data_IF_646111319230
#
_entry.id   IF_646111319230
#
_cell.length_a   1.000
_cell.length_b   1.000
_cell.length_c   1.000
_cell.angle_alpha   90.00
_cell.angle_beta   90.00
_cell.angle_gamma   90.00
#
_symmetry.space_group_name_H-M   'P 1'
#
loop_
_entity.id
_entity.type
_entity.pdbx_description
1 polymer ?
#
# COMPACT_ATOMS: atom_id res chain seq x y z
N UNK A 1 -11.93 -14.00 11.19
CA UNK A 1 -11.89 -13.40 9.89
C UNK A 1 -10.77 -14.42 8.69
N UNK A 2 -10.44 -15.00 8.15
CA UNK A 2 -9.41 -15.41 7.21
C UNK A 2 -8.79 -14.30 6.67
N UNK A 3 -7.66 -14.01 7.02
CA UNK A 3 -6.92 -12.80 6.09
C UNK A 3 -6.69 -12.80 4.99
N UNK A 4 -5.75 -14.32 4.74
CA UNK A 4 -6.01 -14.87 2.98
C UNK A 4 -7.29 -14.39 2.39
N UNK A 5 -8.63 -15.00 2.75
CA UNK A 5 -9.60 -15.00 1.73
C UNK A 5 -9.96 -13.18 2.01
N UNK A 6 -9.90 -12.45 2.76
CA UNK A 6 -9.95 -11.26 2.81
C UNK A 6 -8.75 -9.98 1.99
N UNK A 7 -7.60 -10.83 1.71
CA UNK A 7 -7.00 -10.19 0.62
C UNK A 7 -7.33 -11.11 -0.68
N UNK A 8 -7.55 -11.95 -0.93
CA UNK A 8 -8.04 -12.23 -2.15
C UNK A 8 -9.31 -12.11 -3.23
N UNK A 9 -10.23 -11.60 -1.73
CA UNK A 9 -11.56 -10.84 -1.77
C UNK A 9 -10.94 -9.55 -2.42
N UNK A 10 -10.14 -8.87 -2.10
CA UNK A 10 -9.31 -7.41 -2.92
C UNK A 10 -8.83 -7.70 -4.03
N UNK A 11 -8.01 -8.24 -4.05
CA UNK A 11 -6.95 -8.92 -5.26
C UNK A 11 -7.78 -9.42 -6.20
N UNK A 12 -8.94 -9.91 -6.08
CA UNK A 12 -9.81 -10.52 -7.37
C UNK A 12 -10.81 -9.57 -7.20
N UNK A 13 -11.10 -8.32 -7.09
CA UNK A 13 -12.20 -7.39 -6.97
C UNK A 13 -13.48 -7.90 -6.49
N UNK A 14 -13.93 -8.52 -5.45
CA UNK A 14 -15.04 -8.74 -4.97
C UNK A 14 -15.67 -7.99 -3.94
N UNK A 15 -14.22 -7.76 -3.36
CA UNK A 15 -14.37 -5.66 -2.41
C UNK A 15 -13.86 -4.98 -2.93
N UNK A 16 -14.23 -3.70 -2.92
CA UNK A 16 -13.58 -2.42 -2.69
C UNK A 16 -12.51 -2.50 -2.00
N UNK A 17 -11.88 -0.79 -2.35
CA UNK A 17 -11.07 -0.72 -0.97
C UNK A 17 -11.67 0.14 0.38
N UNK A 18 -12.98 0.72 0.40
CA UNK A 18 -13.26 0.87 1.46
C UNK A 18 -13.90 -0.36 2.38
N UNK A 19 -14.14 -0.83 1.69
CA UNK A 19 -14.50 -2.91 2.12
C UNK A 19 -13.17 -3.13 2.84
N UNK A 20 -12.46 -3.26 2.29
CA UNK A 20 -10.85 -3.46 2.39
C UNK A 20 -10.34 -3.09 3.58
N UNK A 21 -10.27 -1.49 3.69
CA UNK A 21 -10.13 -0.85 4.69
C UNK A 21 -11.11 -1.05 5.85
N UNK A 22 -12.14 -1.19 6.04
CA UNK A 22 -13.15 -1.54 7.03
C UNK A 22 -13.07 -2.78 7.66
N UNK A 23 -12.96 -3.82 7.00
CA UNK A 23 -12.46 -5.05 7.47
C UNK A 23 -11.06 -5.58 7.80
N UNK A 24 -10.54 -4.34 7.58
CA UNK A 24 -8.52 -4.79 8.09
C UNK A 24 -8.52 -4.20 9.17
N UNK A 25 -10.09 -2.94 9.59
CA UNK A 25 -9.94 -2.14 11.00
C UNK A 25 -10.20 -3.75 12.01
N UNK A 26 -11.55 -4.10 11.92
CA UNK A 26 -11.95 -4.92 12.41
C UNK A 26 -11.50 -6.33 12.45
N UNK A 27 -10.17 -6.56 11.52
CA UNK A 27 -9.61 -8.01 11.72
C UNK A 27 -8.80 -7.98 13.08
N UNK A 28 -9.32 -8.86 13.92
CA UNK A 28 -8.30 -9.08 15.18
C UNK A 28 -8.10 -10.62 14.87
N UNK A 29 -5.88 -10.52 15.22
CA UNK A 29 -5.20 -11.36 14.68
C UNK A 29 -5.18 -11.89 16.15
N UNK A 30 -5.98 -13.30 16.45
CA UNK A 30 -5.69 -14.09 17.80
C UNK A 30 -4.36 -14.53 17.36
N UNK A 31 -3.62 -15.26 16.61
CA UNK A 31 -2.57 -15.97 16.31
C UNK A 31 -1.77 -15.13 15.17
N UNK A 32 -0.27 -14.16 15.74
CA UNK A 32 0.02 -13.60 15.32
C UNK A 32 1.39 -14.58 13.96
N UNK A 33 1.52 -15.50 14.90
CA UNK A 33 2.60 -16.50 14.25
C UNK A 33 2.14 -17.75 12.90
N UNK A 34 0.72 -17.72 13.02
CA UNK A 34 -0.41 -18.03 11.93
C UNK A 34 0.03 -16.96 10.75
N UNK A 35 -0.52 -16.01 11.07
CA UNK A 35 -0.49 -14.75 9.60
C UNK A 35 0.81 -14.59 9.78
N UNK A 36 2.10 -14.22 9.97
CA UNK A 36 3.68 -14.22 9.63
C UNK A 36 3.84 -15.72 8.77
N UNK A 37 3.17 -16.73 9.38
CA UNK A 37 3.44 -17.96 8.18
C UNK A 37 2.75 -18.03 7.01
N UNK A 38 1.68 -17.38 6.59
CA UNK A 38 0.63 -17.20 5.50
C UNK A 38 1.16 -15.82 4.88
N UNK A 39 1.82 -14.91 5.71
CA UNK A 39 2.57 -13.65 4.65
C UNK A 39 3.99 -14.09 4.26
N UNK A 40 4.71 -14.98 4.91
CA UNK A 40 6.24 -15.46 4.20
C UNK A 40 5.87 -16.38 2.90
N UNK A 41 4.59 -17.17 3.06
CA UNK A 41 4.40 -18.31 2.03
C UNK A 41 3.75 -16.99 0.83
N UNK A 42 3.16 -16.36 0.73
CA UNK A 42 2.29 -15.50 -0.21
C UNK A 42 2.88 -14.70 -0.78
N UNK A 43 3.64 -15.65 -1.72
CA UNK A 43 5.00 -15.52 -3.01
C UNK A 43 4.10 -15.41 -4.39
N UNK A 44 3.38 -15.76 -4.51
CA UNK A 44 2.95 -15.82 -6.29
C UNK A 44 2.76 -14.92 -6.79
N UNK A 45 3.19 -15.56 -8.29
CA UNK A 45 3.60 -14.11 -9.34
C UNK A 45 2.18 -14.25 -10.53
N UNK A 46 0.99 -14.13 -10.00
CA UNK A 46 -0.12 -14.10 -10.81
C UNK A 46 -0.76 -12.50 -9.54
N UNK A 47 -1.29 -11.90 -10.45
CA UNK A 47 -1.88 -10.82 -10.20
C UNK A 47 -0.92 -9.75 -9.05
N UNK A 48 0.77 -9.93 -9.51
CA UNK A 48 1.13 -9.06 -8.86
C UNK A 48 0.92 -7.87 -8.29
N UNK A 49 0.68 -6.96 -9.16
CA UNK A 49 0.41 -5.62 -8.91
C UNK A 49 -0.70 -5.21 -7.70
N UNK A 50 -2.05 -5.98 -8.02
CA UNK A 50 -3.06 -6.41 -7.18
C UNK A 50 -2.86 -6.77 -5.76
N UNK A 51 -1.55 -7.86 -5.67
CA UNK A 51 -1.20 -8.31 -4.59
C UNK A 51 -0.13 -7.14 -3.42
N UNK A 52 0.39 -6.63 -4.76
CA UNK A 52 1.28 -5.39 -3.89
C UNK A 52 0.45 -4.31 -3.22
N UNK A 53 -1.25 -3.85 -3.96
CA UNK A 53 -1.27 -2.87 -3.57
C UNK A 53 -1.84 -3.58 -2.06
N UNK A 54 -2.32 -4.70 -2.43
CA UNK A 54 -3.45 -5.38 -0.81
C UNK A 54 -2.25 -5.46 0.36
N UNK A 55 -0.84 -6.00 -0.01
CA UNK A 55 -0.32 -5.76 0.92
C UNK A 55 0.69 -4.42 1.58
N UNK A 56 1.04 -3.87 0.76
CA UNK A 56 0.75 -2.33 1.05
C UNK A 56 -0.02 -1.71 1.78
N UNK A 57 -1.38 -1.81 1.65
CA UNK A 57 -2.28 -1.81 2.56
C UNK A 57 -2.07 -2.25 4.16
N UNK A 58 -2.39 -3.39 4.22
CA UNK A 58 -2.36 -4.20 5.06
C UNK A 58 -1.12 -3.67 6.01
N UNK A 59 0.09 -3.35 5.24
CA UNK A 59 1.29 -3.07 5.84
C UNK A 59 0.70 -1.79 6.63
N UNK A 60 0.28 -0.61 5.90
CA UNK A 60 -0.31 0.25 6.42
C UNK A 60 -0.99 0.11 7.85
N UNK A 61 -2.16 -0.22 7.81
CA UNK A 61 -3.22 -0.58 8.49
C UNK A 61 -2.76 -1.61 9.92
N UNK A 62 -1.66 -2.28 9.96
CA UNK A 62 -1.48 -3.64 10.50
C UNK A 62 -0.08 -4.00 10.52
N UNK A 63 0.95 -2.79 10.39
CA UNK A 63 2.26 -2.62 10.91
C UNK A 63 3.13 -3.36 11.62
N UNK A 64 2.52 -3.23 12.99
CA UNK A 64 2.97 -4.04 14.22
C UNK A 64 2.90 -6.05 14.11
N UNK A 65 1.94 -6.30 13.30
CA UNK A 65 1.79 -7.63 12.55
C UNK A 65 3.66 -7.94 11.77
N UNK A 66 3.79 -7.07 10.95
CA UNK A 66 5.23 -7.44 10.40
C UNK A 66 6.24 -6.42 10.78
N UNK A 67 6.56 -6.62 12.11
CA UNK A 67 7.88 -6.64 13.11
C UNK A 67 8.03 -8.18 13.21
N UNK A 68 9.14 -8.00 13.12
CA UNK A 68 9.92 -9.48 13.13
C UNK A 68 9.41 -10.61 12.24
N UNK A 69 8.98 -10.61 11.42
CA UNK A 69 9.42 -11.17 9.66
C UNK A 69 10.37 -11.26 9.44
N UNK A 70 11.11 -12.78 9.01
CA UNK A 70 11.98 -12.44 8.01
C UNK A 70 11.43 -13.02 6.67
N UNK A 71 11.77 -11.68 5.92
CA UNK A 71 11.16 -12.69 4.01
C UNK A 71 11.99 -12.38 3.15
N UNK A 72 13.26 -12.94 3.65
CA UNK A 72 14.82 -13.10 2.41
C UNK A 72 14.07 -13.44 1.25
N UNK A 73 12.77 -14.26 1.03
CA UNK A 73 12.16 -14.89 -0.01
C UNK A 73 10.90 -14.63 -0.71
N UNK A 74 10.46 -13.09 -0.41
CA UNK A 74 8.54 -13.38 -0.39
C UNK A 74 9.25 -11.69 -1.35
N UNK A 75 9.29 -11.70 -2.31
CA UNK A 75 9.49 -10.30 -3.21
C UNK A 75 8.47 -9.02 -2.55
N UNK A 76 7.54 -9.53 -2.24
CA UNK A 76 6.61 -8.49 -2.02
C UNK A 76 6.95 -8.02 -0.55
N UNK A 77 7.44 -8.32 0.51
CA UNK A 77 7.69 -8.09 1.46
C UNK A 77 9.38 -7.22 1.57
N UNK A 78 10.21 -7.94 0.70
CA UNK A 78 11.33 -7.45 0.27
C UNK A 78 10.92 -5.74 -0.12
N UNK A 79 10.48 -5.89 -1.09
CA UNK A 79 10.09 -4.40 -1.64
C UNK A 79 9.32 -3.45 -0.64
N UNK A 80 8.66 -3.68 -0.15
CA UNK A 80 8.04 -3.08 0.63
C UNK A 80 9.12 -2.76 2.11
N UNK A 81 9.60 -3.45 2.43
CA UNK A 81 10.68 -3.23 3.53
C UNK A 81 11.19 -2.02 3.40
N UNK A 82 12.29 -2.37 1.96
CA UNK A 82 13.03 -1.44 1.03
C UNK A 82 12.30 0.00 0.84
N UNK A 83 10.76 -0.16 0.33
CA UNK A 83 10.14 1.20 0.60
C UNK A 83 10.03 2.14 1.75
N UNK A 84 9.96 1.17 2.82
CA UNK A 84 9.89 1.84 4.25
C UNK A 84 10.82 1.87 5.00
N UNK A 85 12.06 1.36 4.78
CA UNK A 85 13.09 1.43 5.72
C UNK A 85 13.81 2.50 6.26
N UNK A 86 13.12 3.82 5.88
CA UNK A 86 13.25 4.80 6.55
C UNK A 86 12.35 5.95 7.12
N UNK A 87 11.29 4.74 6.95
CA UNK A 87 10.34 5.13 8.07
C UNK A 87 10.39 4.58 10.08
N UNK A 88 10.43 5.52 10.34
CA UNK A 88 10.54 5.41 11.89
C UNK A 88 9.50 5.00 12.65
N UNK A 89 8.78 5.84 12.31
CA UNK A 89 7.42 5.68 13.60
C UNK A 89 5.89 5.68 11.80
N UNK A 90 5.10 5.30 12.89
CA UNK A 90 3.68 5.14 11.96
C UNK A 90 3.09 5.60 12.31
N UNK A 91 2.67 7.19 12.17
CA UNK A 91 1.54 7.98 11.82
C UNK A 91 0.96 8.51 11.21
N UNK A 92 -0.38 7.00 10.72
CA UNK A 92 -1.21 6.85 9.46
C UNK A 92 -1.87 7.94 9.35
N UNK A 93 -1.87 8.78 8.20
CA UNK A 93 -2.95 9.80 8.07
C UNK A 93 -3.72 9.50 6.55
N UNK A 94 -4.84 9.41 6.52
CA UNK A 94 -5.97 9.08 4.76
C UNK A 94 -6.23 10.48 4.70
N UNK A 95 -5.46 11.06 3.86
CA UNK A 95 -5.41 12.00 3.37
C UNK A 95 -7.49 11.65 2.18
N UNK A 96 -7.15 10.96 1.19
CA UNK A 96 -8.24 10.79 -0.14
C UNK A 96 -8.71 9.07 0.35
N UNK A 97 -9.76 9.00 0.48
CA UNK A 97 -9.71 7.44 0.50
C UNK A 97 -11.30 7.51 -0.67
N UNK A 98 -10.96 6.94 -1.97
CA UNK A 98 -12.07 6.56 -2.80
C UNK A 98 -12.29 5.20 -2.85
N UNK A 99 -13.24 4.84 -3.93
CA UNK A 99 -13.53 3.09 -3.83
C UNK A 99 -13.18 2.26 -4.43
N UNK A 100 -11.46 2.82 -4.88
CA UNK A 100 -10.83 2.36 -5.70
C UNK A 100 -9.19 3.04 -5.73
N UNK A 101 -8.96 4.30 -4.92
CA UNK A 101 -7.54 4.79 -4.96
C UNK A 101 -7.64 4.99 -3.54
N UNK A 102 -6.26 5.19 -3.09
CA UNK A 102 -6.04 5.83 -2.03
C UNK A 102 -4.53 6.87 -1.90
N UNK A 103 -5.22 8.06 -1.09
CA UNK A 103 -3.88 8.46 -0.65
C UNK A 103 -3.55 8.77 0.77
N UNK A 104 -2.59 8.55 0.99
CA UNK A 104 -2.13 8.31 2.47
C UNK A 104 -0.73 8.76 2.78
N UNK A 105 -0.48 9.17 4.19
CA UNK A 105 0.83 9.66 4.80
C UNK A 105 1.45 9.03 6.04
N UNK A 106 2.49 9.21 5.75
CA UNK A 106 3.30 8.66 7.08
C UNK A 106 4.59 9.58 7.21
N UNK A 107 4.62 9.92 8.08
CA UNK A 107 5.29 11.21 8.78
C UNK A 107 5.35 12.52 7.14
N UNK A 108 6.84 12.38 6.03
CA UNK A 108 7.05 12.99 5.30
C UNK A 108 6.99 12.47 3.92
N UNK A 109 5.97 10.65 4.33
CA UNK A 109 6.03 10.13 2.68
C UNK A 109 4.99 9.50 2.61
N UNK A 110 4.69 9.67 1.24
CA UNK A 110 2.90 9.84 0.72
C UNK A 110 3.01 8.58 0.14
N UNK A 111 1.79 7.83 -0.06
CA UNK A 111 1.67 6.44 -1.22
C UNK A 111 0.44 7.15 -1.47
N UNK A 112 0.35 7.12 -2.97
CA UNK A 112 -0.94 7.21 -3.77
C UNK A 112 -1.00 5.62 -4.65
N UNK A 113 -2.08 5.07 -3.96
CA UNK A 113 -2.96 4.00 -5.13
C UNK A 113 -3.53 3.99 -6.03
N UNK A 114 -3.74 3.28 -6.61
CA UNK A 114 -4.93 3.13 -8.02
C UNK A 114 -5.06 1.59 -8.21
N UNK A 115 -6.26 1.03 -7.39
CA UNK A 115 -6.34 -0.37 -7.10
C UNK A 115 -7.49 -0.16 -7.75
N UNK A 116 -6.94 -0.40 -9.44
CA UNK A 116 -8.41 -0.21 -10.01
C UNK A 116 -8.19 -0.61 -11.74
N UNK A 117 -8.96 -1.51 -12.67
CA UNK A 117 -8.50 -1.91 -14.12
C UNK A 117 -8.71 -0.97 -15.08
N UNK A 118 -8.45 0.49 -14.66
CA UNK A 118 -8.23 1.22 -15.69
C UNK A 118 -7.67 2.03 -15.18
N UNK A 119 -6.77 2.97 -15.69
CA UNK A 119 -5.90 4.35 -15.29
C UNK A 119 -6.56 5.43 -14.72
N UNK A 120 -6.19 6.28 -14.18
CA UNK A 120 -7.05 7.17 -13.39
C UNK A 120 -6.43 8.50 -13.49
N UNK A 121 -7.28 10.15 -13.88
CA UNK A 121 -6.14 11.19 -13.41
C UNK A 121 -6.96 11.53 -12.13
N UNK A 122 -5.86 11.79 -10.85
CA UNK A 122 -6.13 11.61 -9.55
C UNK A 122 -5.73 13.05 -9.21
N UNK A 123 -6.61 13.93 -8.93
CA UNK A 123 -5.99 15.43 -8.49
C UNK A 123 -5.65 15.28 -7.14
N UNK A 124 -4.41 15.68 -6.94
CA UNK A 124 -3.24 15.76 -5.67
C UNK A 124 -3.86 16.81 -4.30
N UNK A 125 -3.80 16.46 -3.63
CA UNK A 125 -4.16 17.10 -2.39
C UNK A 125 -3.21 18.54 -2.09
N UNK A 126 -3.83 19.64 -1.51
CA UNK A 126 -2.48 20.87 -1.76
C UNK A 126 -1.32 21.19 -1.01
N UNK A 127 -1.15 20.09 -0.27
CA UNK A 127 0.07 19.65 0.21
C UNK A 127 0.91 18.96 -1.19
N UNK A 128 0.55 18.40 -1.80
CA UNK A 128 1.76 17.63 -2.69
C UNK A 128 1.95 18.66 -4.09
N UNK A 129 0.62 19.07 -4.69
CA UNK A 129 0.29 19.99 -5.95
C UNK A 129 1.81 20.98 -6.03
N UNK A 130 2.06 20.90 -7.00
CA UNK A 130 3.26 22.05 -7.47
C UNK A 130 4.86 21.51 -6.90
N UNK A 131 5.08 20.27 -6.15
CA UNK A 131 6.37 20.25 -5.62
C UNK A 131 6.95 18.99 -6.29
N UNK A 132 8.86 19.51 -6.29
CA UNK A 132 9.43 17.83 -6.89
C UNK A 132 9.20 17.22 -5.43
N UNK A 133 9.37 16.12 -5.80
CA UNK A 133 9.18 15.43 -4.98
C UNK A 133 10.38 13.98 -4.82
N UNK A 134 11.00 13.17 -4.41
CA UNK A 134 11.22 12.02 -4.48
C UNK A 134 10.93 10.93 -5.01
N UNK A 135 10.27 9.88 -6.03
CA UNK A 135 10.07 9.14 -6.54
C UNK A 135 10.72 8.15 -5.84
N UNK A 136 10.16 7.04 -5.22
CA UNK A 136 10.93 5.40 -4.43
C UNK A 136 10.65 4.35 -5.84
N UNK A 137 9.54 4.41 -6.92
CA UNK A 137 9.23 3.38 -7.41
C UNK A 137 10.21 3.56 -8.81
N UNK A 138 10.44 4.99 -9.23
CA UNK A 138 11.25 5.50 -10.02
C UNK A 138 12.79 5.77 -9.37
N UNK A 139 13.18 5.80 -8.65
CA UNK A 139 14.50 6.20 -8.30
C UNK A 139 14.91 7.27 -8.52
N UNK A 140 14.31 8.46 -8.73
CA UNK A 140 14.16 9.62 -9.06
C UNK A 140 13.54 10.58 -8.46
N UNK A 141 13.66 11.86 -8.84
CA UNK A 141 13.04 12.92 -8.63
C UNK A 141 11.50 13.54 -9.32
N UNK A 142 10.50 13.95 -9.28
CA UNK A 142 9.26 14.06 -10.28
C UNK A 142 9.01 15.21 -9.35
N UNK A 143 8.02 16.06 -10.66
CA UNK A 143 7.53 17.35 -10.75
C UNK A 143 6.05 16.50 -10.61
N UNK A 144 5.90 17.14 -9.17
CA UNK A 144 4.29 17.10 -8.87
C UNK A 144 3.21 18.11 -9.60
N UNK A 145 2.35 17.93 -10.45
CA UNK A 145 1.57 19.17 -10.88
C UNK A 145 0.54 18.98 -10.32
N UNK A 146 -0.96 19.75 -10.22
CA UNK A 146 -2.13 19.62 -9.76
C UNK A 146 -2.40 18.15 -9.61
N UNK A 147 -2.82 17.50 -10.91
CA UNK A 147 -3.22 16.33 -10.98
C UNK A 147 -1.88 15.26 -11.70
N UNK A 148 -2.42 14.06 -11.49
CA UNK A 148 -1.31 12.78 -11.21
C UNK A 148 -2.21 11.74 -12.31
N UNK A 149 -1.66 11.02 -13.26
CA UNK A 149 -1.74 10.18 -13.87
C UNK A 149 -1.49 8.66 -12.69
N UNK A 150 -2.45 7.71 -12.37
CA UNK A 150 -1.66 6.33 -12.39
C UNK A 150 -2.38 5.24 -12.69
N UNK A 151 -1.24 4.44 -13.28
CA UNK A 151 -1.85 3.64 -14.01
C UNK A 151 -2.70 2.52 -13.53
N UNK A 152 -3.08 1.53 -14.00
CA UNK A 152 -4.33 0.36 -13.51
C UNK A 152 -2.90 -0.38 -12.34
N UNK A 153 -3.68 -0.65 -11.34
CA UNK A 153 -3.32 -1.42 -10.33
C UNK A 153 -1.89 -0.66 -10.22
N UNK A 154 -1.38 0.36 -10.51
CA UNK A 154 0.18 1.06 -9.62
C UNK A 154 -0.07 2.04 -8.29
N UNK A 155 0.96 1.76 -7.81
CA UNK A 155 1.18 2.75 -6.82
C UNK A 155 2.07 3.62 -7.11
N UNK A 156 2.22 4.86 -6.28
CA UNK A 156 3.74 5.82 -6.16
C UNK A 156 4.12 5.74 -4.54
N UNK A 157 5.04 5.59 -4.26
CA UNK A 157 6.03 6.11 -3.03
C UNK A 157 6.87 6.86 -3.03
N UNK A 158 6.16 8.37 -2.45
CA UNK A 158 6.67 9.88 -2.72
C UNK A 158 7.20 10.39 -1.47
N UNK A 159 8.15 11.05 -1.15
CA UNK A 159 9.19 11.60 -0.39
C UNK A 159 9.01 13.41 -0.41
N UNK A 160 8.64 13.88 0.47
CA UNK A 160 9.03 15.11 0.52
C UNK A 160 10.28 15.45 1.61
N UNK A 161 11.31 16.30 1.24
CA UNK A 161 12.63 16.57 1.87
C UNK A 161 11.84 18.10 2.28
#
# INVERSE_FOLDING_TARGET
>A
MNIEKLIEDFVNLKIDLIDYLLKLEHLEITNKGEFQNFIINYKETTKMDEKMNALLILWFCKYELFKDIQYDSNPYLLYINDLTKDIKHIDLEFLEVGKHNLITKIDNFYFIINHNTREINMTLPPELQEKTVFCYNCNDEMILEKELLLPEFSFYALCIE
#
